data_IF_187967443005
#
_entry.id   IF_187967443005
#
_cell.length_a   1.000
_cell.length_b   1.000
_cell.length_c   1.000
_cell.angle_alpha   90.00
_cell.angle_beta   90.00
_cell.angle_gamma   90.00
#
_symmetry.space_group_name_H-M   'P 1'
#
loop_
_entity.id
_entity.type
_entity.pdbx_description
1 polymer ?
#
# COMPACT_ATOMS: atom_id res chain seq x y z
N UNK A 1 -10.32 1.89 17.92
CA UNK A 1 -10.36 1.26 16.92
C UNK A 1 -8.73 1.08 16.87
N UNK A 2 -8.15 -0.65 16.54
CA UNK A 2 -6.49 -0.53 16.34
C UNK A 2 -6.34 -0.27 15.30
N UNK A 3 -5.68 1.00 15.31
CA UNK A 3 -5.02 1.22 13.85
C UNK A 3 -3.54 0.39 13.53
N UNK A 4 -3.71 -1.07 13.16
CA UNK A 4 -2.88 -2.17 12.63
C UNK A 4 -2.22 -0.92 11.57
N UNK A 5 -1.32 -0.24 12.03
CA UNK A 5 -0.39 0.40 10.87
C UNK A 5 0.67 -0.75 10.45
N UNK A 6 0.53 -1.04 9.38
CA UNK A 6 1.04 -2.18 8.17
C UNK A 6 2.80 -1.25 8.54
N UNK A 7 3.20 -2.28 9.51
CA UNK A 7 4.61 -1.62 9.58
C UNK A 7 6.12 -2.30 8.98
N UNK A 8 5.73 -1.86 7.11
CA UNK A 8 6.22 -2.83 6.40
C UNK A 8 7.17 -2.03 5.79
N UNK A 9 8.61 -2.64 5.76
CA UNK A 9 10.04 -2.13 5.53
C UNK A 9 9.73 -1.35 3.94
N UNK A 10 10.09 -0.05 3.73
CA UNK A 10 9.81 0.55 2.66
C UNK A 10 8.42 1.06 1.94
N UNK A 11 7.29 0.77 3.03
CA UNK A 11 5.59 1.17 2.31
C UNK A 11 5.92 2.74 1.91
N UNK A 12 6.25 3.73 2.71
CA UNK A 12 6.43 4.60 2.14
C UNK A 12 7.13 5.65 1.46
N UNK A 13 8.07 4.97 0.92
CA UNK A 13 8.87 5.16 -0.45
C UNK A 13 8.00 4.51 -1.46
N UNK A 14 7.58 3.39 -1.41
CA UNK A 14 6.40 2.96 -2.64
C UNK A 14 5.45 3.76 -2.81
N UNK A 15 4.75 4.15 -1.68
CA UNK A 15 4.04 5.52 -1.70
C UNK A 15 3.91 6.24 -2.44
N UNK A 16 5.39 6.97 -2.67
CA UNK A 16 5.96 7.81 -3.02
C UNK A 16 6.21 8.22 -4.16
N UNK A 17 6.92 6.99 -4.54
CA UNK A 17 6.99 6.39 -6.20
C UNK A 17 5.84 6.34 -6.89
N UNK A 18 4.80 5.59 -6.35
CA UNK A 18 3.22 5.92 -7.18
C UNK A 18 2.64 6.46 -7.21
N UNK A 19 2.67 7.61 -6.39
CA UNK A 19 2.20 8.65 -6.09
C UNK A 19 2.73 9.67 -7.21
N UNK A 20 4.69 10.14 -7.36
CA UNK A 20 4.66 10.36 -8.37
C UNK A 20 4.82 9.87 -9.49
N UNK A 21 4.58 8.88 -10.02
CA UNK A 21 3.62 8.12 -11.18
C UNK A 21 2.38 8.41 -11.81
N UNK A 22 1.71 8.87 -10.81
CA UNK A 22 0.34 9.12 -10.73
C UNK A 22 -0.66 8.30 -10.77
N UNK A 23 -0.03 6.95 -10.13
CA UNK A 23 -1.13 5.52 -9.94
C UNK A 23 -2.11 5.92 -8.91
N UNK A 24 -3.53 6.09 -10.14
CA UNK A 24 -4.84 6.16 -8.79
C UNK A 24 -4.94 4.91 -7.87
N UNK A 25 -5.64 4.97 -7.26
CA UNK A 25 -5.78 3.96 -5.74
C UNK A 25 -6.97 2.90 -6.01
N UNK A 26 -6.49 2.22 -6.92
CA UNK A 26 -7.50 1.10 -7.82
C UNK A 26 -6.89 -0.23 -7.29
N UNK A 27 -7.84 -1.59 -7.55
CA UNK A 27 -7.12 -2.48 -7.31
C UNK A 27 -5.52 -3.40 -8.19
N UNK A 28 -5.53 -3.00 -9.28
CA UNK A 28 -4.11 -2.76 -9.73
C UNK A 28 -3.08 -2.49 -8.70
N UNK A 29 -2.77 -1.09 -8.09
CA UNK A 29 -2.04 -0.60 -7.58
C UNK A 29 -1.96 -1.15 -6.13
N UNK A 30 -2.53 -1.74 -5.75
CA UNK A 30 -2.72 -2.97 -4.87
C UNK A 30 -1.80 -4.39 -5.23
N UNK A 31 -2.04 -4.51 -5.88
CA UNK A 31 -1.58 -5.54 -6.70
C UNK A 31 0.34 -5.02 -6.60
N UNK A 32 0.35 -4.15 -7.14
CA UNK A 32 1.87 -4.01 -7.71
C UNK A 32 2.56 -3.06 -6.11
N UNK A 33 1.44 -2.50 -5.18
CA UNK A 33 2.32 -2.74 -3.60
C UNK A 33 3.15 -3.49 -2.95
N UNK A 34 1.99 -4.68 -3.41
CA UNK A 34 2.31 -6.13 -2.80
C UNK A 34 3.47 -6.47 -3.46
N UNK A 35 3.56 -6.48 -4.86
CA UNK A 35 4.83 -7.34 -5.47
C UNK A 35 6.02 -6.65 -4.87
N UNK A 36 5.82 -5.14 -5.31
CA UNK A 36 7.35 -4.54 -4.59
C UNK A 36 7.66 -4.54 -3.00
N UNK A 37 6.36 -4.73 -2.35
CA UNK A 37 7.15 -5.18 -0.89
C UNK A 37 7.60 -6.61 -0.73
N UNK A 38 7.30 -7.60 -1.52
CA UNK A 38 7.77 -8.90 -1.98
C UNK A 38 9.25 -8.74 -2.14
N UNK A 39 9.27 -8.27 -3.31
CA UNK A 39 11.03 -7.42 -3.83
C UNK A 39 11.42 -6.89 -2.76
N UNK A 40 10.97 -6.13 -1.75
CA UNK A 40 11.68 -5.61 -0.13
C UNK A 40 12.15 -6.71 0.72
N UNK A 41 11.59 -8.09 0.54
CA UNK A 41 11.68 -9.41 1.25
C UNK A 41 10.79 -9.15 2.66
N UNK A 42 9.76 -8.27 2.12
CA UNK A 42 8.82 -8.18 3.27
C UNK A 42 7.90 -9.51 3.33
N UNK A 43 7.08 -9.96 4.40
CA UNK A 43 6.36 -11.13 4.57
C UNK A 43 5.26 -10.70 4.22
N UNK A 44 4.90 -11.70 2.87
CA UNK A 44 3.79 -11.35 2.31
C UNK A 44 2.36 -12.64 2.60
N UNK A 45 1.84 -12.95 3.33
CA UNK A 45 0.67 -13.68 3.75
C UNK A 45 0.09 -14.58 2.75
N UNK A 46 0.52 -16.03 2.69
CA UNK A 46 0.79 -16.80 1.59
C UNK A 46 -1.20 -17.27 1.53
N UNK A 47 -2.10 -17.02 3.03
CA UNK A 47 -3.18 -17.20 3.17
C UNK A 47 -3.93 -16.60 2.07
N UNK A 48 -4.93 -17.30 1.23
CA UNK A 48 -5.78 -16.28 0.16
C UNK A 48 -6.67 -15.37 0.84
N UNK A 49 -7.11 -15.63 1.95
CA UNK A 49 -8.25 -15.19 3.24
C UNK A 49 -7.26 -13.52 3.21
N UNK A 50 -6.16 -14.01 3.70
CA UNK A 50 -5.04 -12.74 5.01
C UNK A 50 -4.50 -12.03 3.55
N UNK A 51 -4.13 -12.46 2.37
CA UNK A 51 -3.96 -11.86 1.14
C UNK A 51 -4.68 -10.91 0.77
N UNK A 52 -5.80 -11.30 0.83
CA UNK A 52 -7.42 -10.30 0.29
C UNK A 52 -7.06 -9.42 1.22
N UNK A 53 -7.45 -9.56 2.98
CA UNK A 53 -7.33 -8.61 4.06
C UNK A 53 -6.31 -7.72 3.61
N UNK A 54 -5.29 -7.86 3.26
CA UNK A 54 -3.87 -7.55 3.51
C UNK A 54 -4.14 -6.31 2.19
N UNK A 55 -3.98 -6.81 1.20
CA UNK A 55 -5.08 -5.72 -0.33
C UNK A 55 -5.45 -4.28 0.06
N UNK A 56 -6.50 -4.61 1.23
CA UNK A 56 -7.64 -4.01 1.39
C UNK A 56 -7.13 -2.88 2.32
N UNK A 57 -6.26 -3.18 3.32
CA UNK A 57 -5.38 -2.07 3.82
C UNK A 57 -4.73 -1.46 3.66
N UNK A 58 -3.76 -1.75 2.62
CA UNK A 58 -2.58 -1.78 1.62
C UNK A 58 -3.47 -0.27 0.87
N UNK A 59 -4.50 -0.68 0.44
CA UNK A 59 -5.54 0.03 -0.53
C UNK A 59 -5.94 1.34 0.35
N UNK A 60 -6.02 1.24 1.06
CA UNK A 60 -6.95 2.06 2.29
C UNK A 60 -5.55 3.14 2.44
N UNK A 61 -4.40 2.35 2.95
CA UNK A 61 -3.48 3.55 3.42
C UNK A 61 -2.79 4.50 2.39
N UNK A 62 -2.87 3.89 1.31
CA UNK A 62 -2.19 4.64 -0.35
C UNK A 62 -3.39 5.62 -0.33
N UNK A 63 -4.62 5.14 -0.37
CA UNK A 63 -5.84 6.68 -0.47
C UNK A 63 -5.62 7.44 0.65
N UNK A 64 -5.16 7.11 1.94
CA UNK A 64 -4.64 8.25 3.02
C UNK A 64 -3.50 8.77 2.53
N UNK A 65 -2.05 8.06 2.32
CA UNK A 65 -1.41 8.65 1.69
C UNK A 65 -1.72 9.68 0.42
N UNK A 66 -2.38 9.45 -0.89
CA UNK A 66 -3.11 10.22 -1.69
C UNK A 66 -3.96 11.50 -1.13
N UNK A 67 -4.60 11.70 -0.24
CA UNK A 67 -5.35 12.16 0.25
C UNK A 67 -4.69 13.73 1.21
N UNK A 68 -3.41 13.29 2.08
CA UNK A 68 -2.43 13.66 2.54
C UNK A 68 -1.46 14.58 1.74
N UNK A 69 -1.32 14.33 0.02
CA UNK A 69 -0.54 14.85 -0.56
C UNK A 69 -1.08 15.69 -2.01
N UNK A 70 -2.75 15.12 -2.22
CA UNK A 70 -3.17 16.14 -2.99
C UNK A 70 -4.51 16.92 -2.32
N UNK A 71 -4.51 17.52 -1.01
CA UNK A 71 -4.93 18.46 -0.25
C UNK A 71 -3.82 19.55 0.17
N UNK A 72 -2.84 19.31 0.14
CA UNK A 72 -1.35 20.47 -0.14
C UNK A 72 -1.01 21.25 -1.50
N UNK A 73 -2.18 22.75 -1.18
CA UNK A 73 -2.62 23.69 -1.82
C UNK A 73 -2.51 24.47 -1.15
#
# INVERSE_FOLDING_TARGET
>A
MDGTKVTVNGLTEIFAELFAEGRPADFKVSDEIMNRLETKQNYIPSSEITRREYRHLILKEYREYLSAHEGGT
#
